data_IF_102938361761
#
_entry.id   IF_102938361761
#
_cell.length_a   1.000
_cell.length_b   1.000
_cell.length_c   1.000
_cell.angle_alpha   90.00
_cell.angle_beta   90.00
_cell.angle_gamma   90.00
#
_symmetry.space_group_name_H-M   'P 1'
#
loop_
_entity.id
_entity.type
_entity.pdbx_description
1 polymer ?
#
# COMPACT_ATOMS: atom_id res chain seq x y z
N UNK A 1 -11.83 -4.04 -18.88
CA UNK A 1 -12.81 -4.61 -18.13
C UNK A 1 -14.59 -4.15 -18.12
N UNK A 2 -15.01 -4.51 -18.98
CA UNK A 2 -16.64 -4.26 -19.16
C UNK A 2 -17.73 -5.69 -18.84
N UNK A 3 -16.65 -6.76 -18.69
CA UNK A 3 -17.38 -8.06 -18.52
C UNK A 3 -18.22 -8.56 -17.33
N UNK A 4 -17.94 -7.38 -16.30
CA UNK A 4 -17.64 -7.74 -14.78
C UNK A 4 -19.63 -7.41 -14.55
N UNK A 5 -20.20 -5.90 -14.87
CA UNK A 5 -21.05 -4.98 -14.54
C UNK A 5 -22.42 -5.84 -15.05
N UNK A 6 -21.74 -6.32 -16.18
CA UNK A 6 -23.59 -6.77 -16.69
C UNK A 6 -23.89 -8.39 -16.39
N UNK A 7 -22.78 -9.26 -15.73
CA UNK A 7 -22.76 -10.41 -15.40
C UNK A 7 -23.63 -9.95 -14.11
N UNK A 8 -23.24 -9.37 -13.14
CA UNK A 8 -23.50 -8.83 -12.33
C UNK A 8 -25.21 -8.15 -12.37
N UNK A 9 -25.37 -7.32 -13.36
CA UNK A 9 -27.00 -7.01 -13.31
C UNK A 9 -27.81 -8.17 -13.47
N UNK A 10 -27.59 -8.92 -14.63
CA UNK A 10 -28.34 -10.15 -15.16
C UNK A 10 -28.70 -11.14 -13.88
N UNK A 11 -27.70 -11.31 -13.53
CA UNK A 11 -27.14 -12.48 -11.89
C UNK A 11 -28.76 -11.43 -10.92
N UNK A 12 -28.50 -10.14 -10.93
CA UNK A 12 -29.37 -9.92 -9.84
C UNK A 12 -30.86 -9.89 -10.73
N UNK A 13 -31.24 -9.56 -11.60
CA UNK A 13 -32.35 -10.45 -12.36
C UNK A 13 -33.05 -11.57 -12.40
N UNK A 14 -31.80 -12.45 -11.98
CA UNK A 14 -32.45 -14.32 -12.14
C UNK A 14 -32.31 -14.19 -10.38
N UNK A 15 -31.96 -13.75 -9.36
CA UNK A 15 -31.92 -13.80 -8.25
C UNK A 15 -33.52 -13.05 -7.78
N UNK A 16 -33.60 -12.23 -8.04
CA UNK A 16 -34.66 -11.40 -7.47
C UNK A 16 -36.29 -12.20 -8.09
N UNK A 17 -35.86 -13.05 -9.50
CA UNK A 17 -37.00 -13.72 -10.21
C UNK A 17 -37.16 -15.20 -9.14
N UNK A 18 -35.76 -15.75 -8.88
CA UNK A 18 -36.00 -16.60 -7.91
C UNK A 18 -36.89 -16.57 -6.89
N UNK A 19 -36.69 -15.19 -6.34
CA UNK A 19 -37.26 -15.14 -4.78
C UNK A 19 -38.33 -15.16 -5.07
N UNK A 20 -39.71 -15.13 -5.94
CA UNK A 20 -40.35 -15.16 -6.42
C UNK A 20 -41.49 -16.34 -6.67
N UNK A 21 -40.70 -17.76 -6.55
CA UNK A 21 -41.52 -19.15 -6.53
C UNK A 21 -41.85 -19.45 -4.93
N UNK A 22 -43.22 -19.76 -4.98
CA UNK A 22 -43.51 -19.66 -4.04
C UNK A 22 -42.97 -21.45 -3.23
N UNK A 23 -43.01 -21.78 -1.72
CA UNK A 23 -42.48 -22.51 -1.26
C UNK A 23 -44.22 -23.41 -1.29
N UNK A 24 -43.80 -24.74 -2.23
CA UNK A 24 -45.58 -25.62 -1.77
C UNK A 24 -45.98 -25.27 -0.82
N UNK A 25 -47.40 -25.63 -0.70
CA UNK A 25 -48.23 -25.31 0.86
C UNK A 25 -49.13 -26.60 0.28
N UNK A 26 -48.25 -27.92 1.38
CA UNK A 26 -48.90 -28.99 1.41
C UNK A 26 -48.74 -29.40 2.90
N UNK A 27 -48.37 -28.66 3.57
CA UNK A 27 -48.43 -29.11 5.30
C UNK A 27 -48.83 -27.66 6.75
N UNK A 28 -49.69 -28.51 7.83
CA UNK A 28 -49.91 -27.33 8.56
C UNK A 28 -49.00 -26.03 9.16
N UNK A 29 -49.61 -25.40 9.53
CA UNK A 29 -48.75 -23.72 9.59
C UNK A 29 -48.36 -23.49 10.96
N UNK A 30 -48.51 -24.50 11.76
CA UNK A 30 -47.96 -24.64 12.86
C UNK A 30 -46.88 -25.84 12.55
N UNK A 31 -46.89 -26.71 12.39
CA UNK A 31 -45.68 -27.72 12.20
C UNK A 31 -44.44 -26.99 11.50
N UNK A 32 -44.83 -26.78 10.35
CA UNK A 32 -43.72 -25.94 9.33
C UNK A 32 -43.01 -24.99 10.32
N UNK A 33 -43.75 -24.02 11.12
CA UNK A 33 -43.26 -22.93 12.03
C UNK A 33 -41.86 -22.93 13.18
N UNK A 34 -42.76 -24.46 13.55
CA UNK A 34 -41.51 -25.50 14.42
C UNK A 34 -40.55 -25.57 13.67
N UNK A 35 -40.79 -26.94 12.77
CA UNK A 35 -39.85 -27.07 11.84
C UNK A 35 -38.42 -25.97 11.38
N UNK A 36 -39.03 -25.48 10.74
CA UNK A 36 -38.53 -24.21 10.31
C UNK A 36 -37.55 -23.32 11.57
N UNK A 37 -38.04 -22.93 12.59
CA UNK A 37 -37.03 -22.32 13.65
C UNK A 37 -36.00 -23.58 14.51
N UNK A 38 -36.46 -24.53 14.81
CA UNK A 38 -35.70 -25.26 15.04
C UNK A 38 -34.16 -25.79 14.01
N UNK A 39 -34.70 -26.15 12.56
CA UNK A 39 -33.90 -25.88 11.14
C UNK A 39 -32.91 -24.84 11.06
N UNK A 40 -33.14 -23.51 11.72
CA UNK A 40 -32.24 -22.34 11.13
C UNK A 40 -31.96 -21.95 12.90
N UNK A 41 -32.48 -22.71 13.78
CA UNK A 41 -30.75 -23.12 15.12
C UNK A 41 -29.94 -23.57 14.75
N UNK A 42 -29.99 -24.84 14.17
CA UNK A 42 -29.55 -25.53 14.04
C UNK A 42 -28.59 -25.29 12.75
N UNK A 43 -28.67 -24.57 11.62
CA UNK A 43 -27.65 -24.07 10.67
C UNK A 43 -27.07 -22.63 11.14
N UNK A 44 -28.10 -22.02 12.03
CA UNK A 44 -27.35 -21.09 12.65
C UNK A 44 -25.81 -21.41 13.87
N UNK A 45 -26.02 -22.53 14.21
CA UNK A 45 -25.18 -23.24 15.29
C UNK A 45 -23.74 -23.95 14.05
N UNK A 46 -24.04 -24.11 12.97
CA UNK A 46 -22.92 -24.81 12.29
C UNK A 46 -22.69 -24.03 11.33
N UNK A 47 -23.36 -23.36 10.46
CA UNK A 47 -23.31 -22.50 9.71
C UNK A 47 -22.13 -21.21 9.76
N UNK A 48 -20.89 -20.82 8.69
CA UNK A 48 -20.03 -20.20 9.07
C UNK A 48 -20.89 -18.39 8.48
N UNK A 49 -22.11 -18.70 7.90
CA UNK A 49 -22.77 -17.81 7.00
C UNK A 49 -24.24 -17.11 8.11
N UNK A 50 -24.36 -16.68 8.71
CA UNK A 50 -25.69 -16.41 9.65
C UNK A 50 -26.93 -15.24 8.78
N UNK A 51 -26.50 -14.92 7.73
CA UNK A 51 -27.24 -14.15 6.93
C UNK A 51 -28.33 -15.16 5.83
N UNK A 52 -27.92 -16.72 5.87
CA UNK A 52 -28.43 -17.94 5.52
C UNK A 52 -29.36 -17.93 6.00
N UNK A 53 -29.60 -18.33 7.21
CA UNK A 53 -30.73 -18.56 7.97
C UNK A 53 -31.88 -17.85 8.44
N UNK A 54 -31.69 -16.78 8.12
CA UNK A 54 -32.01 -15.63 8.32
C UNK A 54 -33.38 -15.27 6.76
N UNK A 55 -32.50 -15.57 5.89
CA UNK A 55 -33.13 -15.66 4.72
C UNK A 55 -34.31 -16.77 4.55
N UNK A 56 -33.29 -18.00 5.37
CA UNK A 56 -34.56 -19.14 5.12
C UNK A 56 -35.88 -18.93 6.44
N UNK A 57 -35.51 -18.42 7.64
CA UNK A 57 -36.70 -18.11 8.56
C UNK A 57 -38.04 -17.30 7.78
N UNK A 58 -37.45 -16.03 7.12
CA UNK A 58 -38.20 -14.94 6.89
C UNK A 58 -39.93 -15.31 6.07
N UNK A 59 -40.94 -15.18 6.75
CA UNK A 59 -42.36 -15.46 6.16
C UNK A 59 -42.76 -14.49 4.93
N UNK A 60 -42.55 -12.87 5.04
CA UNK A 60 -42.82 -12.01 4.49
C UNK A 60 -41.91 -11.99 2.97
N UNK A 61 -42.30 -12.05 1.60
CA UNK A 61 -41.63 -11.38 0.71
C UNK A 61 -41.17 -10.36 0.67
N UNK A 62 -41.16 -9.14 1.56
CA UNK A 62 -40.51 -8.37 1.61
C UNK A 62 -39.42 -8.45 2.34
N UNK A 63 -39.12 -9.22 3.71
CA UNK A 63 -38.06 -9.41 4.12
C UNK A 63 -37.22 -10.34 3.31
N UNK A 64 -37.63 -11.36 2.78
CA UNK A 64 -36.80 -12.29 1.93
C UNK A 64 -36.19 -10.78 0.78
N UNK A 65 -36.71 -10.35 -0.03
CA UNK A 65 -35.83 -9.37 -0.94
C UNK A 65 -34.59 -8.66 0.09
N UNK A 66 -35.51 -8.50 1.21
CA UNK A 66 -34.34 -7.20 1.92
C UNK A 66 -33.17 -8.13 2.40
N UNK A 67 -33.03 -9.52 2.79
CA UNK A 67 -31.89 -10.34 3.39
C UNK A 67 -31.34 -10.87 1.51
N UNK A 68 -31.99 -11.03 0.53
CA UNK A 68 -31.03 -11.24 -0.80
C UNK A 68 -30.19 -10.03 -1.19
N UNK A 69 -30.78 -9.11 -0.82
CA UNK A 69 -30.37 -7.59 -1.31
C UNK A 69 -29.07 -7.20 0.31
N UNK A 70 -29.38 -7.79 1.06
CA UNK A 70 -28.05 -7.56 2.14
C UNK A 70 -27.30 -8.74 1.40
N UNK A 71 -27.61 -9.90 1.60
CA UNK A 71 -26.63 -10.84 0.85
C UNK A 71 -25.64 -11.10 -0.42
N UNK A 72 -25.88 -9.84 -1.57
CA UNK A 72 -25.98 -9.50 -2.24
C UNK A 72 -24.93 -8.33 -2.83
N UNK A 73 -24.88 -7.30 -1.76
CA UNK A 73 -24.09 -6.62 -1.33
C UNK A 73 -22.84 -6.85 -0.51
N UNK A 74 -23.22 -8.09 0.02
CA UNK A 74 -22.00 -8.85 0.94
C UNK A 74 -20.94 -9.15 0.35
N UNK A 75 -21.42 -10.00 -0.57
CA UNK A 75 -20.70 -10.85 -2.05
C UNK A 75 -20.25 -9.55 -2.79
N UNK A 76 -20.60 -9.09 -3.08
CA UNK A 76 -20.31 -7.73 -4.35
C UNK A 76 -19.00 -7.08 -3.21
N UNK A 77 -19.00 -6.55 -2.30
CA UNK A 77 -18.19 -6.03 -1.41
C UNK A 77 -17.49 -6.77 -1.05
N UNK A 78 -17.10 -8.24 -0.34
CA UNK A 78 -16.19 -8.66 -0.64
C UNK A 78 -15.50 -9.25 -1.43
N UNK A 79 -16.00 -9.39 -3.36
CA UNK A 79 -15.42 -9.19 -3.78
C UNK A 79 -14.44 -8.41 -4.63
N UNK A 80 -14.68 -7.12 -4.17
CA UNK A 80 -14.36 -5.71 -4.32
C UNK A 80 -12.95 -5.99 -3.52
N UNK A 81 -13.47 -6.59 -2.76
CA UNK A 81 -12.30 -6.20 -1.04
C UNK A 81 -11.02 -7.00 -1.28
N UNK A 82 -11.39 -8.51 -1.59
CA UNK A 82 -10.63 -9.41 -2.38
C UNK A 82 -9.86 -9.12 -3.35
N UNK A 83 -10.13 -8.24 -4.41
CA UNK A 83 -9.04 -7.65 -5.80
C UNK A 83 -8.33 -7.06 -5.40
N UNK A 84 -9.05 -5.84 -4.03
CA UNK A 84 -8.02 -5.11 -3.99
C UNK A 84 -6.85 -5.60 -3.13
N UNK A 85 -6.66 -6.50 -2.08
CA UNK A 85 -6.21 -7.13 -1.56
C UNK A 85 -5.13 -7.93 -2.28
N UNK A 86 -5.31 -8.65 -3.36
CA UNK A 86 -4.64 -9.44 -4.03
C UNK A 86 -4.00 -8.36 -4.81
N UNK A 87 -4.31 -7.06 -4.97
CA UNK A 87 -3.77 -5.86 -5.88
C UNK A 87 -2.81 -5.52 -5.02
N UNK A 88 -3.01 -5.21 -3.64
CA UNK A 88 -1.86 -5.04 -2.45
C UNK A 88 -1.02 -5.65 -2.87
N UNK A 89 -1.08 -7.08 -2.37
CA UNK A 89 -0.53 -8.09 -2.07
C UNK A 89 1.02 -8.00 -3.51
N UNK A 90 0.43 -8.18 -4.48
CA UNK A 90 1.03 -8.45 -5.89
C UNK A 90 1.71 -7.22 -6.12
N UNK A 91 1.60 -5.75 -5.39
CA UNK A 91 2.74 -4.94 -5.55
C UNK A 91 3.68 -5.20 -4.74
N UNK A 92 3.70 -6.39 -3.72
CA UNK A 92 5.02 -6.55 -2.94
C UNK A 92 5.83 -5.46 -2.35
N UNK A 93 4.72 -4.44 -1.79
CA UNK A 93 4.91 -3.37 -0.86
C UNK A 93 5.76 -3.67 0.58
N UNK A 94 7.63 -3.25 0.19
CA UNK A 94 8.14 -3.70 1.39
C UNK A 94 8.10 -2.33 2.46
N UNK A 95 7.50 -3.29 3.34
CA UNK A 95 7.20 -1.78 4.45
C UNK A 95 9.03 -2.16 5.43
N UNK A 96 9.63 -1.40 5.15
CA UNK A 96 10.84 -1.43 6.21
C UNK A 96 10.67 -0.43 7.81
N UNK A 97 10.61 -1.66 8.72
CA UNK A 97 10.00 -1.15 10.22
C UNK A 97 11.41 -1.04 10.63
N UNK A 98 11.98 0.34 10.73
CA UNK A 98 13.29 0.67 11.17
C UNK A 98 12.78 0.98 12.89
N UNK A 99 13.64 -0.43 13.23
CA UNK A 99 13.81 -0.60 14.34
C UNK A 99 15.06 -0.19 15.02
N UNK A 100 15.19 0.94 16.37
CA UNK A 100 16.53 1.40 16.82
C UNK A 100 16.44 0.31 17.55
N UNK A 101 16.96 -0.73 17.63
CA UNK A 101 17.82 -1.36 18.38
C UNK A 101 19.41 -0.88 18.88
N UNK A 102 19.48 0.06 20.04
CA UNK A 102 20.50 0.66 20.39
C UNK A 102 21.81 -0.66 21.32
N UNK A 103 22.08 -1.59 20.78
CA UNK A 103 22.47 -2.70 21.60
C UNK A 103 24.62 -2.84 20.99
N UNK A 104 25.14 -1.91 21.64
CA UNK A 104 26.74 -2.57 21.34
C UNK A 104 26.99 -2.57 20.27
N UNK A 105 26.93 -0.48 19.71
CA UNK A 105 27.43 -0.43 18.39
C UNK A 105 29.18 -0.40 18.16
N UNK A 106 29.25 -0.92 17.14
CA UNK A 106 31.00 -0.90 16.84
C UNK A 106 31.37 0.59 16.40
N UNK A 107 32.63 0.96 17.32
CA UNK A 107 32.73 1.98 17.15
C UNK A 107 33.23 2.29 15.72
N UNK A 108 33.03 3.04 14.87
CA UNK A 108 33.31 3.18 13.60
C UNK A 108 34.13 3.85 13.17
N UNK A 109 35.23 3.66 12.19
CA UNK A 109 36.77 3.61 12.29
C UNK A 109 36.33 5.38 11.92
N UNK A 110 37.07 6.26 12.41
CA UNK A 110 36.94 8.07 12.11
C UNK A 110 38.30 7.92 11.21
N UNK A 111 37.95 8.29 9.93
CA UNK A 111 38.85 9.00 8.92
C UNK A 111 38.85 10.48 9.51
N UNK A 112 40.59 11.26 10.24
CA UNK A 112 40.72 11.75 9.90
C UNK A 112 41.80 12.36 8.88
N UNK A 113 40.91 13.51 7.91
CA UNK A 113 42.35 13.77 7.24
C UNK A 113 42.58 15.15 7.18
N UNK A 114 43.84 15.71 6.86
CA UNK A 114 44.16 17.25 6.71
C UNK A 114 43.66 17.69 5.52
N UNK A 115 43.11 18.84 5.67
CA UNK A 115 42.48 19.85 4.49
C UNK A 115 43.78 20.01 3.97
N UNK A 116 45.10 20.50 4.12
CA UNK A 116 46.08 20.68 3.12
C UNK A 116 46.47 19.07 2.25
N UNK A 117 46.36 19.02 1.08
CA UNK A 117 46.54 17.86 0.10
C UNK A 117 48.05 17.55 0.22
N UNK A 118 48.54 18.68 0.07
CA UNK A 118 50.24 18.66 0.43
C UNK A 118 50.95 19.02 1.21
N UNK A 119 52.19 18.84 2.14
CA UNK A 119 53.31 19.64 2.54
C UNK A 119 53.93 20.40 1.85
N UNK A 120 53.89 21.22 2.31
CA UNK A 120 55.22 22.72 1.25
C UNK A 120 56.61 21.98 0.87
N UNK A 121 57.09 21.20 2.24
CA UNK A 121 58.34 20.49 2.19
C UNK A 121 58.24 19.29 1.25
N UNK A 122 57.24 18.80 1.22
CA UNK A 122 57.38 17.72 -0.42
C UNK A 122 56.92 17.69 -1.36
N UNK A 123 56.98 18.95 -2.33
CA UNK A 123 56.58 19.40 -3.31
C UNK A 123 57.34 19.10 -4.55
N UNK A 124 58.92 19.26 -3.48
CA UNK A 124 59.79 18.43 -4.60
C UNK A 124 60.18 17.53 -5.49
N UNK A 125 59.28 16.14 -4.68
CA UNK A 125 59.21 14.85 -4.58
C UNK A 125 58.50 14.48 -5.52
N UNK A 126 57.47 15.39 -5.79
CA UNK A 126 56.52 15.02 -6.27
C UNK A 126 56.66 14.97 -8.01
N UNK A 127 55.31 14.43 -8.96
CA UNK A 127 55.71 14.65 -9.92
C UNK A 127 55.35 16.05 -10.69
N UNK A 128 55.87 16.38 -11.60
CA UNK A 128 55.77 17.62 -12.40
C UNK A 128 54.52 18.56 -12.56
N UNK A 129 53.89 17.75 -13.13
CA UNK A 129 52.59 17.71 -13.55
C UNK A 129 51.64 18.46 -12.33
N UNK A 130 51.91 17.39 -10.91
CA UNK A 130 51.21 17.77 -9.49
C UNK A 130 51.62 18.91 -9.16
N UNK A 131 53.38 18.87 -9.31
CA UNK A 131 54.12 20.38 -8.90
C UNK A 131 53.18 21.68 -9.25
N UNK A 132 52.60 21.61 -11.02
CA UNK A 132 52.14 22.72 -11.53
C UNK A 132 50.42 23.02 -11.40
N UNK A 133 49.83 21.98 -10.93
CA UNK A 133 48.39 22.04 -10.07
C UNK A 133 48.49 22.57 -8.79
N UNK A 134 49.65 22.54 -7.78
CA UNK A 134 50.10 23.15 -6.50
C UNK A 134 50.11 24.60 -7.04
N UNK A 135 50.92 24.85 -7.43
CA UNK A 135 51.46 26.16 -7.50
C UNK A 135 50.54 26.99 -8.59
N UNK A 136 49.50 26.37 -9.39
CA UNK A 136 47.82 27.06 -10.00
C UNK A 136 47.08 27.36 -8.68
N UNK A 137 47.19 26.33 -7.67
CA UNK A 137 46.13 26.33 -6.89
C UNK A 137 46.54 27.07 -5.30
N UNK A 138 48.15 27.52 -5.74
CA UNK A 138 48.34 28.45 -4.14
C UNK A 138 47.84 29.55 -4.20
N UNK A 139 47.04 30.10 -3.18
CA UNK A 139 46.12 30.49 -2.60
C UNK A 139 46.81 32.22 -2.91
N UNK A 140 48.15 32.19 -2.68
CA UNK A 140 48.81 33.67 -2.87
C UNK A 140 48.63 33.56 -4.46
N UNK A 141 49.08 33.20 -5.68
CA UNK A 141 49.04 33.68 -6.50
C UNK A 141 47.57 33.83 -6.97
N UNK A 142 46.43 33.12 -6.53
CA UNK A 142 44.95 33.59 -6.57
C UNK A 142 44.57 34.80 -6.00
N UNK A 143 45.10 34.86 -5.06
CA UNK A 143 45.15 36.31 -4.55
C UNK A 143 45.67 37.68 -4.92
N UNK A 144 46.70 37.63 -5.52
CA UNK A 144 47.23 38.22 -6.35
C UNK A 144 46.66 38.32 -7.66
N UNK A 145 46.21 37.38 -8.63
CA UNK A 145 45.68 37.91 -9.64
C UNK A 145 43.65 38.13 -9.53
N UNK A 146 43.79 38.25 -8.37
CA UNK A 146 42.15 38.80 -8.04
C UNK A 146 42.68 40.23 -7.86
N UNK A 147 43.95 40.61 -6.63
CA UNK A 147 43.95 42.16 -6.71
C UNK A 147 44.03 42.63 -7.86
N UNK A 148 44.89 41.95 -8.96
CA UNK A 148 45.54 42.64 -10.30
C UNK A 148 43.97 42.60 -11.02
N UNK A 149 43.05 41.97 -11.27
CA UNK A 149 42.05 42.23 -11.86
C UNK A 149 40.87 43.14 -11.47
N UNK A 150 40.87 43.20 -10.33
CA UNK A 150 40.03 44.42 -9.55
C UNK A 150 40.64 45.60 -9.52
N UNK A 151 42.01 46.04 -9.26
CA UNK A 151 42.74 47.12 -9.78
C UNK A 151 42.68 47.67 -11.20
N UNK A 152 42.92 46.56 -12.46
CA UNK A 152 42.88 47.00 -13.65
C UNK A 152 40.97 47.14 -13.94
N UNK A 153 39.97 46.20 -13.47
CA UNK A 153 38.98 46.72 -13.70
C UNK A 153 38.46 48.23 -12.91
N UNK A 154 38.98 48.82 -12.02
CA UNK A 154 38.90 50.24 -11.26
C UNK A 154 39.80 51.53 -12.42
N UNK A 155 40.37 51.00 -13.22
CA UNK A 155 41.59 52.17 -13.72
C UNK A 155 40.63 51.79 -15.30
N UNK A 156 39.80 51.04 -15.85
CA UNK A 156 39.19 51.37 -17.04
C UNK A 156 37.81 51.69 -16.80
N UNK A 157 37.24 52.43 -16.01
CA UNK A 157 36.26 53.23 -15.55
C UNK A 157 36.36 54.45 -15.78
#
# INVERSE_FOLDING_TARGET
GQITTWNVLVGFSRVVFSCMEPVPQSESEEERNCVQTECSQHFHDTASIPIVSKFVGAKSKTARCLWSIALLILVCFSTVHIIWLIRDYTSFKKYSKIKMESSNFEFPSVTFCNINPMRMSQKEKVDKKLQELIEAIDPRVILKSFNNYSTNAYLNK
#
